data_IF_621962003341
#
_entry.id   IF_621962003341
#
_cell.length_a   1.000
_cell.length_b   1.000
_cell.length_c   1.000
_cell.angle_alpha   90.00
_cell.angle_beta   90.00
_cell.angle_gamma   90.00
#
_symmetry.space_group_name_H-M   'P 1'
#
loop_
_entity.id
_entity.type
_entity.pdbx_description
1 polymer ?
#
# COMPACT_ATOMS: atom_id res chain seq x y z
N UNK A 1 3.77 6.78 2.99
CA UNK A 1 3.85 7.67 1.97
C UNK A 1 4.66 7.76 1.11
N UNK A 2 4.72 6.89 -0.03
CA UNK A 2 5.70 6.67 -1.05
C UNK A 2 4.58 6.58 -2.09
N UNK A 3 3.42 5.99 -2.20
CA UNK A 3 2.22 5.69 -3.18
C UNK A 3 1.81 7.16 -3.24
N UNK A 4 1.45 8.31 -2.34
CA UNK A 4 0.58 9.35 -2.84
C UNK A 4 1.43 10.49 -3.67
N UNK A 5 2.96 10.26 -3.43
CA UNK A 5 3.56 11.12 -4.31
C UNK A 5 3.65 10.38 -5.72
N UNK A 6 3.50 9.07 -6.11
CA UNK A 6 3.25 8.70 -7.42
C UNK A 6 2.70 9.07 -8.28
N UNK A 7 1.32 9.10 -7.87
CA UNK A 7 0.25 9.28 -8.65
C UNK A 7 0.03 10.68 -9.04
N UNK A 8 0.16 11.92 -7.88
CA UNK A 8 0.63 13.25 -8.44
C UNK A 8 1.13 13.67 -8.76
N UNK A 9 2.85 12.88 -8.82
CA UNK A 9 3.74 13.24 -9.62
C UNK A 9 3.31 12.96 -11.05
N UNK A 10 2.65 11.69 -11.68
CA UNK A 10 2.41 11.28 -12.60
C UNK A 10 1.31 12.41 -13.38
N UNK A 11 0.75 12.84 -12.92
CA UNK A 11 -0.56 13.65 -13.07
C UNK A 11 0.15 14.89 -13.71
N UNK A 12 0.93 15.31 -12.30
CA UNK A 12 1.82 16.99 -12.67
C UNK A 12 2.62 16.80 -14.26
N UNK A 13 3.74 15.29 -13.87
CA UNK A 13 4.16 15.39 -14.94
C UNK A 13 4.14 15.25 -16.73
N UNK A 14 2.83 14.72 -16.90
CA UNK A 14 1.71 14.29 -17.92
C UNK A 14 1.56 15.71 -18.05
N UNK A 15 0.83 16.49 -17.65
CA UNK A 15 0.06 17.95 -17.66
C UNK A 15 1.40 18.86 -18.00
N UNK A 16 2.39 18.76 -17.54
CA UNK A 16 4.15 19.46 -17.61
C UNK A 16 3.97 19.05 -19.49
N UNK A 17 4.57 17.58 -19.26
CA UNK A 17 5.08 17.02 -21.11
C UNK A 17 4.29 17.58 -21.68
N UNK A 18 2.69 16.73 -22.01
CA UNK A 18 1.64 17.48 -22.53
C UNK A 18 1.51 19.13 -23.44
N UNK A 19 1.61 20.02 -21.79
CA UNK A 19 1.57 21.37 -22.07
C UNK A 19 2.88 21.53 -22.83
N UNK A 20 4.20 21.11 -22.61
CA UNK A 20 5.33 21.29 -23.06
C UNK A 20 5.28 20.74 -24.74
N UNK A 21 4.80 19.93 -25.07
CA UNK A 21 5.11 18.89 -25.98
C UNK A 21 4.42 20.02 -27.35
N UNK A 22 2.73 20.20 -26.74
CA UNK A 22 2.25 21.35 -27.50
C UNK A 22 2.67 22.81 -27.81
N UNK A 23 2.99 23.13 -26.90
CA UNK A 23 3.34 24.29 -27.05
C UNK A 23 4.75 24.83 -28.20
N UNK A 24 5.76 23.79 -27.66
CA UNK A 24 6.82 23.12 -28.80
C UNK A 24 6.10 23.03 -30.33
N UNK A 25 5.08 22.05 -30.20
CA UNK A 25 4.43 21.86 -31.87
C UNK A 25 4.06 23.09 -32.12
N UNK A 26 3.43 23.92 -31.65
CA UNK A 26 3.23 25.40 -31.99
C UNK A 26 4.06 26.08 -32.49
N UNK A 27 5.37 26.20 -32.12
CA UNK A 27 6.21 26.97 -31.99
C UNK A 27 7.18 26.56 -33.38
N UNK A 28 7.33 25.56 -33.62
CA UNK A 28 7.52 24.62 -34.68
C UNK A 28 6.27 24.84 -35.94
N UNK A 29 5.22 25.18 -35.83
CA UNK A 29 4.41 25.27 -36.78
C UNK A 29 4.57 26.70 -37.38
N UNK A 30 4.74 27.94 -36.44
CA UNK A 30 4.63 28.96 -36.85
C UNK A 30 6.16 29.31 -37.02
N UNK A 31 7.15 28.78 -37.06
CA UNK A 31 8.43 28.84 -37.79
C UNK A 31 8.25 28.29 -39.60
N UNK A 32 7.68 27.12 -39.87
CA UNK A 32 7.43 26.53 -41.03
C UNK A 32 6.53 27.46 -41.38
N UNK A 33 5.01 28.34 -40.80
CA UNK A 33 4.35 29.08 -41.73
C UNK A 33 5.29 30.32 -41.98
N UNK A 34 5.90 30.98 -41.10
CA UNK A 34 6.65 31.82 -41.26
C UNK A 34 7.83 31.74 -42.65
N UNK A 35 8.39 30.95 -42.46
CA UNK A 35 9.28 30.26 -43.92
C UNK A 35 8.50 29.87 -44.96
N UNK A 36 7.40 29.41 -45.10
CA UNK A 36 6.76 29.10 -46.69
C UNK A 36 5.70 30.72 -46.83
N UNK A 37 5.81 31.43 -45.94
CA UNK A 37 5.41 32.97 -45.74
C UNK A 37 6.34 33.60 -46.58
N UNK A 38 7.59 33.75 -46.02
CA UNK A 38 8.20 34.46 -46.36
C UNK A 38 8.58 34.38 -47.94
N UNK A 39 9.03 32.80 -48.08
CA UNK A 39 9.72 32.40 -49.47
C UNK A 39 8.43 33.04 -50.59
N UNK A 40 7.50 32.98 -51.02
CA UNK A 40 6.08 33.50 -51.18
C UNK A 40 6.39 35.27 -51.63
N UNK A 41 6.38 35.92 -50.71
CA UNK A 41 6.61 37.19 -50.89
C UNK A 41 7.92 38.20 -51.44
N UNK A 42 9.09 36.87 -51.09
CA UNK A 42 9.99 37.62 -51.57
C UNK A 42 9.99 36.99 -52.96
N UNK A 43 9.71 35.85 -53.60
CA UNK A 43 9.50 36.01 -54.88
C UNK A 43 8.41 36.46 -55.53
N UNK A 44 6.87 36.94 -55.08
CA UNK A 44 6.07 37.54 -55.68
C UNK A 44 6.57 39.08 -55.89
N UNK A 45 7.21 39.64 -54.36
CA UNK A 45 8.03 41.32 -54.63
C UNK A 45 9.13 41.26 -55.86
N UNK A 46 10.13 39.78 -55.71
CA UNK A 46 10.99 40.01 -56.91
C UNK A 46 10.32 39.95 -58.38
N UNK A 47 9.05 39.01 -58.53
CA UNK A 47 8.28 38.69 -59.95
C UNK A 47 8.42 40.26 -60.13
N UNK A 48 7.48 41.11 -59.36
CA UNK A 48 6.28 42.49 -59.34
C UNK A 48 7.79 43.58 -59.70
N UNK A 49 8.76 43.19 -58.85
CA UNK A 49 9.84 44.17 -59.17
C UNK A 49 10.16 44.41 -60.24
N UNK A 50 10.46 42.91 -61.04
CA UNK A 50 11.30 43.07 -62.51
C UNK A 50 10.23 43.53 -63.45
N UNK A 51 9.48 43.08 -63.52
CA UNK A 51 8.10 43.63 -64.21
C UNK A 51 7.88 44.71 -64.47
N UNK A 52 7.53 45.68 -62.99
CA UNK A 52 7.62 47.10 -63.15
C UNK A 52 8.73 47.95 -63.62
N UNK A 53 9.78 47.33 -63.09
CA UNK A 53 11.31 47.68 -63.74
C UNK A 53 11.69 47.49 -65.15
N UNK A 54 10.80 46.46 -65.67
CA UNK A 54 11.00 46.31 -67.04
C UNK A 54 9.88 47.43 -67.97
N UNK A 55 8.71 47.56 -67.63
CA UNK A 55 8.04 48.86 -68.19
C UNK A 55 8.42 49.73 -67.78
N UNK A 56 9.37 50.32 -66.97
CA UNK A 56 9.59 51.46 -66.65
C UNK A 56 10.44 51.72 -67.75
N UNK A 57 11.74 51.02 -67.65
CA UNK A 57 12.93 51.22 -69.17
C UNK A 57 12.42 50.92 -70.08
N UNK A 58 10.93 50.38 -70.67
CA UNK A 58 10.80 50.60 -71.82
C UNK A 58 9.89 52.12 -72.31
N UNK A 59 9.80 52.65 -70.72
CA UNK A 59 9.13 54.34 -71.03
C UNK A 59 10.39 55.06 -70.92
N UNK A 60 11.31 54.82 -69.89
CA UNK A 60 12.69 55.96 -70.58
C UNK A 60 13.58 55.08 -70.84
N UNK A 61 14.11 54.95 -71.79
CA UNK A 61 15.43 54.11 -72.76
C UNK A 61 16.89 55.03 -71.94
N UNK A 62 16.24 56.30 -71.66
CA UNK A 62 17.95 56.49 -70.96
C UNK A 62 18.43 55.64 -70.00
N UNK A 63 19.80 55.72 -70.38
CA UNK A 63 21.16 54.52 -70.07
C UNK A 63 21.38 54.97 -68.75
N UNK A 64 21.11 56.29 -68.09
CA UNK A 64 20.80 56.70 -66.45
C UNK A 64 19.89 56.57 -65.59
N UNK A 65 18.51 56.11 -65.81
CA UNK A 65 18.14 56.43 -65.09
C UNK A 65 17.67 55.58 -63.51
N UNK A 66 18.05 56.13 -62.86
CA UNK A 66 17.31 55.38 -61.54
C UNK A 66 16.38 55.04 -60.59
N UNK A 67 15.39 53.57 -60.76
CA UNK A 67 14.07 53.31 -60.30
C UNK A 67 14.63 52.75 -58.97
N UNK A 68 13.96 53.91 -58.01
CA UNK A 68 14.21 53.99 -56.62
C UNK A 68 12.52 52.86 -56.04
N UNK A 69 12.80 51.66 -56.03
CA UNK A 69 11.70 50.28 -55.37
C UNK A 69 12.63 50.79 -54.05
N UNK A 70 12.08 51.43 -52.74
CA UNK A 70 11.58 50.48 -51.54
C UNK A 70 11.20 49.27 -51.07
N UNK A 71 12.37 48.43 -50.63
CA UNK A 71 13.86 48.44 -50.63
C UNK A 71 14.89 47.96 -51.63
N UNK A 72 14.93 47.97 -52.85
CA UNK A 72 15.65 47.72 -53.81
C UNK A 72 16.83 48.70 -54.30
N UNK A 73 17.54 48.71 -54.32
CA UNK A 73 18.44 49.79 -55.47
C UNK A 73 19.16 48.66 -56.64
N UNK A 74 18.46 48.61 -57.77
CA UNK A 74 18.96 48.36 -59.32
C UNK A 74 19.75 49.17 -60.22
N UNK A 75 20.99 48.76 -60.55
CA UNK A 75 21.78 49.17 -61.55
C UNK A 75 22.23 48.24 -62.36
N UNK A 76 21.64 48.73 -63.80
CA UNK A 76 22.29 48.13 -64.96
C UNK A 76 23.15 49.12 -66.12
N UNK A 77 24.19 48.41 -66.42
CA UNK A 77 25.52 48.93 -66.99
C UNK A 77 25.07 48.59 -68.67
N UNK A 78 25.39 48.79 -69.34
CA UNK A 78 25.62 48.06 -70.45
C UNK A 78 27.03 47.37 -70.44
N UNK A 79 27.90 47.04 -71.29
CA UNK A 79 28.99 46.21 -71.18
C UNK A 79 30.52 47.61 -71.31
N UNK A 80 30.02 48.31 -71.88
CA UNK A 80 31.13 49.33 -72.85
C UNK A 80 31.01 50.54 -71.26
N UNK A 81 30.51 50.45 -70.40
CA UNK A 81 30.18 51.69 -69.21
C UNK A 81 30.45 51.07 -67.81
N UNK A 82 30.94 49.73 -68.07
CA UNK A 82 31.52 49.00 -66.81
C UNK A 82 32.14 49.61 -65.69
N UNK A 83 32.92 50.76 -66.21
CA UNK A 83 33.63 51.43 -65.28
C UNK A 83 32.51 52.33 -64.29
N UNK A 84 31.68 52.27 -64.41
CA UNK A 84 30.13 52.94 -63.49
C UNK A 84 29.84 52.79 -62.68
N UNK A 85 29.77 50.98 -62.88
CA UNK A 85 29.78 50.16 -61.23
C UNK A 85 30.35 50.34 -60.23
N UNK A 86 29.91 50.06 -59.07
CA UNK A 86 30.95 50.42 -57.87
C UNK A 86 31.80 49.19 -57.52
N UNK A 87 32.82 49.72 -57.28
CA UNK A 87 34.23 49.04 -57.31
C UNK A 87 34.25 47.75 -56.56
N UNK A 88 33.10 47.78 -55.39
CA UNK A 88 33.16 46.79 -54.47
C UNK A 88 31.96 45.97 -55.01
N UNK A 89 31.56 45.90 -56.29
CA UNK A 89 30.46 44.75 -57.00
C UNK A 89 31.08 44.50 -58.38
N UNK A 90 32.04 45.21 -58.91
CA UNK A 90 32.79 44.69 -59.83
C UNK A 90 33.35 43.24 -59.84
N UNK A 91 33.72 42.94 -58.95
CA UNK A 91 34.27 41.01 -58.57
C UNK A 91 33.12 40.46 -59.00
N UNK A 92 32.16 40.77 -58.98
CA UNK A 92 31.11 38.83 -58.55
C UNK A 92 30.70 38.81 -60.08
N UNK A 93 30.53 37.58 -60.28
CA UNK A 93 30.16 36.93 -61.60
C UNK A 93 28.56 36.67 -61.52
N UNK A 94 27.85 35.86 -62.53
CA UNK A 94 26.48 35.69 -62.38
C UNK A 94 26.34 34.77 -61.27
N UNK A 95 25.50 35.63 -60.82
CA UNK A 95 24.98 34.68 -59.17
C UNK A 95 24.14 35.58 -57.97
N UNK A 96 24.19 34.95 -57.28
CA UNK A 96 24.05 35.74 -55.87
C UNK A 96 24.74 35.55 -54.75
N UNK A 97 24.97 36.93 -53.39
CA UNK A 97 25.86 36.92 -53.08
C UNK A 97 25.59 37.98 -51.61
N UNK A 98 26.10 37.39 -50.59
CA UNK A 98 26.20 37.77 -49.48
C UNK A 98 27.00 39.24 -49.24
N UNK A 99 26.89 40.28 -49.32
CA UNK A 99 27.69 41.55 -49.10
C UNK A 99 27.63 42.30 -47.66
N UNK A 100 28.46 43.12 -47.22
CA UNK A 100 28.60 43.82 -45.75
C UNK A 100 28.85 45.19 -46.81
N UNK A 101 28.08 46.28 -46.33
CA UNK A 101 28.61 47.42 -47.01
C UNK A 101 28.46 48.51 -45.50
N UNK A 102 29.42 49.74 -45.66
CA UNK A 102 29.09 50.65 -44.65
C UNK A 102 28.00 51.72 -45.51
N UNK A 103 27.36 51.83 -44.51
CA UNK A 103 26.28 53.23 -44.85
C UNK A 103 26.97 54.19 -44.57
N UNK A 104 26.54 55.30 -45.07
CA UNK A 104 27.37 56.87 -44.64
C UNK A 104 27.33 57.41 -43.14
N UNK A 105 26.84 56.59 -42.17
CA UNK A 105 26.95 56.63 -41.04
C UNK A 105 28.06 55.73 -40.31
N UNK A 106 29.01 55.31 -41.54
CA UNK A 106 30.05 54.08 -40.67
C UNK A 106 29.55 53.23 -39.94
N UNK A 107 28.15 52.60 -40.25
CA UNK A 107 27.66 51.52 -39.78
C UNK A 107 27.58 50.21 -41.05
N UNK A 108 28.10 49.24 -40.56
CA UNK A 108 27.96 47.91 -41.83
C UNK A 108 26.73 47.39 -41.86
N UNK A 109 26.27 47.24 -42.75
CA UNK A 109 25.00 46.37 -43.03
C UNK A 109 24.96 45.39 -44.27
N UNK A 110 24.32 44.25 -43.56
CA UNK A 110 24.29 42.91 -44.67
C UNK A 110 23.13 43.48 -45.68
N UNK A 111 23.60 43.03 -46.93
CA UNK A 111 22.93 43.23 -48.19
C UNK A 111 22.93 41.97 -49.13
N UNK A 112 22.11 41.65 -49.67
CA UNK A 112 21.85 40.79 -50.76
C UNK A 112 22.24 41.11 -52.17
N UNK A 113 23.62 40.42 -52.82
CA UNK A 113 23.74 41.55 -54.42
C UNK A 113 23.35 39.89 -55.58
N UNK A 114 22.26 40.27 -55.95
CA UNK A 114 22.35 39.23 -57.49
C UNK A 114 22.56 40.03 -58.47
N UNK A 115 23.90 39.17 -59.33
CA UNK A 115 24.52 40.18 -60.80
C UNK A 115 23.96 39.25 -61.61
N UNK A 116 23.80 39.72 -62.83
CA UNK A 116 23.34 38.84 -64.47
C UNK A 116 23.70 39.67 -65.27
N UNK A 117 25.05 38.38 -65.99
CA UNK A 117 25.53 39.69 -66.91
C UNK A 117 25.46 38.26 -68.31
N UNK A 118 24.48 39.39 -69.07
CA UNK A 118 24.23 39.03 -70.61
C UNK A 118 24.93 39.53 -71.47
N UNK A 119 24.86 39.13 -72.76
CA UNK A 119 25.94 39.79 -73.63
C UNK A 119 25.79 41.23 -74.36
N UNK A 120 24.88 41.57 -73.69
CA UNK A 120 24.47 43.07 -74.04
C UNK A 120 24.10 43.79 -72.73
N UNK A 121 24.00 43.32 -71.51
CA UNK A 121 23.56 44.33 -70.69
C UNK A 121 23.47 43.17 -69.30
N UNK A 122 24.49 44.50 -68.37
CA UNK A 122 24.83 43.64 -66.93
C UNK A 122 23.60 44.00 -65.98
N UNK A 123 23.06 43.26 -65.43
CA UNK A 123 22.18 43.87 -64.07
C UNK A 123 22.71 43.54 -62.73
N UNK A 124 22.65 44.85 -61.71
CA UNK A 124 23.21 44.57 -60.19
C UNK A 124 21.69 44.56 -59.67
N UNK A 125 21.44 44.02 -58.31
CA UNK A 125 20.70 43.86 -58.05
C UNK A 125 20.74 43.64 -56.17
N UNK A 126 20.61 45.03 -55.57
CA UNK A 126 20.88 45.25 -54.29
C UNK A 126 19.90 45.08 -53.07
N UNK A 127 19.84 44.00 -52.24
CA UNK A 127 18.55 44.10 -51.15
C UNK A 127 19.35 44.46 -49.67
N UNK A 128 18.72 45.08 -48.86
CA UNK A 128 18.97 45.32 -47.85
C UNK A 128 17.70 44.33 -46.95
N UNK A 129 18.46 43.44 -46.34
CA UNK A 129 18.55 42.10 -45.24
C UNK A 129 18.67 42.60 -44.21
N UNK A 130 18.95 43.70 -43.70
CA UNK A 130 19.24 44.24 -42.09
C UNK A 130 17.94 44.06 -41.23
N UNK A 131 16.98 44.27 -42.35
CA UNK A 131 15.24 44.38 -41.93
C UNK A 131 14.70 42.94 -41.14
N UNK A 132 15.27 41.87 -42.24
CA UNK A 132 14.91 40.84 -42.23
C UNK A 132 15.42 39.58 -40.87
N UNK A 133 16.73 40.06 -40.67
CA UNK A 133 17.64 39.54 -39.32
C UNK A 133 16.87 39.85 -38.06
N UNK A 134 16.82 41.16 -38.10
CA UNK A 134 16.05 42.08 -36.73
C UNK A 134 14.56 41.20 -36.46
N UNK A 135 14.03 41.27 -37.77
CA UNK A 135 12.82 40.53 -37.32
C UNK A 135 12.69 39.16 -36.75
N UNK A 136 13.63 38.17 -38.01
CA UNK A 136 13.98 36.52 -37.30
C UNK A 136 14.28 36.40 -35.98
N UNK A 137 15.36 37.57 -35.24
CA UNK A 137 15.96 37.08 -33.58
C UNK A 137 14.37 37.82 -32.72
N UNK A 138 13.86 38.69 -33.36
CA UNK A 138 12.55 39.23 -32.75
C UNK A 138 11.18 37.96 -32.25
N UNK A 139 10.95 37.74 -33.46
CA UNK A 139 10.17 36.38 -33.84
C UNK A 139 10.27 35.28 -32.85
N UNK A 140 12.14 34.53 -33.20
CA UNK A 140 12.58 33.33 -32.21
C UNK A 140 12.67 33.93 -30.68
N UNK A 141 12.69 34.97 -30.30
CA UNK A 141 12.61 35.70 -29.27
C UNK A 141 11.46 35.45 -28.36
N UNK A 142 10.17 35.84 -29.18
CA UNK A 142 9.07 35.82 -28.82
C UNK A 142 8.57 34.68 -28.44
N UNK A 143 8.99 33.76 -29.80
CA UNK A 143 8.75 32.47 -29.12
C UNK A 143 9.28 31.32 -27.99
N UNK A 144 10.52 31.99 -27.73
CA UNK A 144 11.29 31.24 -26.79
C UNK A 144 10.77 31.93 -25.23
N UNK A 145 9.83 33.25 -25.69
CA UNK A 145 9.85 33.51 -24.00
C UNK A 145 8.08 33.20 -23.92
N UNK A 146 7.21 32.57 -25.18
CA UNK A 146 6.27 32.55 -25.15
C UNK A 146 6.14 30.64 -24.67
N UNK A 147 7.07 29.93 -25.18
CA UNK A 147 6.58 28.42 -24.89
C UNK A 147 7.28 28.42 -23.67
N UNK A 148 8.02 29.08 -23.15
CA UNK A 148 9.03 29.01 -21.73
C UNK A 148 7.71 29.70 -20.82
N UNK A 149 6.89 30.68 -21.24
CA UNK A 149 5.68 30.81 -19.99
C UNK A 149 4.79 30.16 -20.01
N UNK A 150 4.66 29.43 -21.43
CA UNK A 150 2.82 28.57 -21.76
C UNK A 150 3.47 26.88 -21.06
N UNK A 151 4.66 27.31 -21.06
CA UNK A 151 4.95 25.65 -20.30
C UNK A 151 5.29 25.99 -18.46
N UNK A 152 5.62 27.35 -17.97
CA UNK A 152 5.35 27.22 -16.69
C UNK A 152 4.21 27.54 -16.47
N UNK A 153 3.00 27.96 -16.93
CA UNK A 153 1.35 28.00 -17.02
C UNK A 153 1.14 26.28 -17.34
N UNK A 154 1.33 25.37 -18.11
CA UNK A 154 0.52 24.29 -17.71
C UNK A 154 1.13 23.62 -16.52
N UNK A 155 2.56 23.93 -15.85
CA UNK A 155 3.13 23.11 -15.12
C UNK A 155 2.46 23.40 -13.68
N UNK A 156 2.03 25.00 -13.64
CA UNK A 156 1.61 25.17 -12.03
C UNK A 156 -0.27 24.95 -12.60
N UNK A 157 -0.60 24.93 -13.41
CA UNK A 157 -2.17 24.28 -13.77
C UNK A 157 -2.25 23.08 -13.41
N UNK A 158 -1.18 22.06 -13.95
CA UNK A 158 -0.95 20.89 -13.49
C UNK A 158 -1.06 20.33 -12.18
N UNK A 159 0.09 20.92 -11.44
CA UNK A 159 0.14 20.87 -9.92
C UNK A 159 -1.12 21.59 -9.06
N UNK A 160 -1.29 22.51 -9.56
CA UNK A 160 -2.85 23.00 -8.86
C UNK A 160 -3.94 21.99 -9.17
N UNK A 161 -4.53 21.41 -10.16
CA UNK A 161 -5.36 20.44 -10.24
C UNK A 161 -5.16 18.89 -9.82
N UNK A 162 -3.73 18.29 -9.79
CA UNK A 162 -3.45 17.09 -9.34
C UNK A 162 -3.59 17.42 -8.06
N UNK A 163 -3.40 18.60 -7.22
CA UNK A 163 -3.47 18.54 -5.32
C UNK A 163 -5.01 18.70 -5.43
N UNK A 164 -5.77 19.30 -6.21
CA UNK A 164 -7.41 19.08 -5.98
C UNK A 164 -7.82 18.21 -6.40
N UNK A 165 -8.03 17.32 -7.24
CA UNK A 165 -8.19 15.87 -7.45
C UNK A 165 -7.36 15.28 -6.37
N UNK A 166 -6.86 14.91 -5.84
CA UNK A 166 -6.57 14.00 -5.28
C UNK A 166 -6.64 14.19 -3.81
N UNK A 167 -6.86 15.30 -3.16
CA UNK A 167 -6.65 15.87 -1.73
C UNK A 167 -8.15 14.26 -1.29
N UNK A 168 -9.37 14.40 -2.08
CA UNK A 168 -10.39 13.65 -0.95
C UNK A 168 -10.21 12.38 -1.09
N UNK A 169 -9.39 11.70 -2.40
CA UNK A 169 -8.61 10.19 -1.85
C UNK A 169 -7.85 9.86 -0.95
N UNK A 170 -7.19 11.04 -0.84
CA UNK A 170 -5.79 11.27 0.29
C UNK A 170 -6.43 10.92 1.71
N UNK A 171 -7.77 12.05 1.80
CA UNK A 171 -8.62 12.08 2.76
C UNK A 171 -8.80 10.67 3.02
N UNK A 172 -9.65 10.26 2.26
CA UNK A 172 -10.44 8.74 2.39
C UNK A 172 -9.65 7.93 3.09
N UNK A 173 -8.24 7.93 2.59
CA UNK A 173 -7.21 6.62 3.14
C UNK A 173 -7.14 6.61 4.28
N UNK A 174 -6.88 8.61 4.77
CA UNK A 174 -6.91 8.81 5.79
C UNK A 174 -7.74 7.80 7.06
N UNK A 175 -8.69 8.47 6.68
CA UNK A 175 -9.34 8.17 7.84
C UNK A 175 -9.88 6.61 7.13
N UNK A 176 -10.28 6.01 6.62
CA UNK A 176 -9.92 4.48 6.62
C UNK A 176 -9.00 3.92 7.72
N UNK A 177 -7.75 4.23 7.60
CA UNK A 177 -6.21 4.14 8.34
C UNK A 177 -6.76 4.33 9.47
N UNK A 178 -7.03 5.23 10.10
CA UNK A 178 -7.68 5.96 11.72
C UNK A 178 -8.52 5.07 12.31
N UNK A 179 -9.33 4.59 11.44
CA UNK A 179 -10.65 3.28 11.47
C UNK A 179 -10.25 2.04 12.39
N UNK A 180 -9.04 1.72 11.69
CA UNK A 180 -8.53 0.32 12.22
C UNK A 180 -7.92 0.51 13.62
N UNK A 181 -7.84 1.93 14.70
CA UNK A 181 -7.46 1.95 15.71
C UNK A 181 -8.48 2.14 16.52
N UNK A 182 -9.74 2.15 16.61
CA UNK A 182 -11.22 2.38 16.86
C UNK A 182 -11.45 3.77 16.83
N UNK A 183 -11.79 4.29 15.73
CA UNK A 183 -12.02 5.56 15.03
C UNK A 183 -13.83 5.74 15.29
N UNK A 184 -14.23 6.96 14.91
CA UNK A 184 -15.61 7.61 15.21
C UNK A 184 -16.58 6.56 14.26
N UNK A 185 -17.32 5.79 14.90
CA UNK A 185 -18.49 5.03 13.90
C UNK A 185 -19.23 5.55 12.67
N UNK A 186 -18.68 6.60 12.71
CA UNK A 186 -19.03 7.49 11.85
C UNK A 186 -19.31 7.39 9.67
N UNK A 187 -20.41 7.28 9.09
CA UNK A 187 -20.16 6.52 7.95
C UNK A 187 -18.65 7.10 7.21
N UNK A 188 -18.14 6.75 6.26
CA UNK A 188 -17.31 7.64 5.17
C UNK A 188 -18.04 8.20 4.48
N UNK A 189 -19.11 8.06 3.73
CA UNK A 189 -19.57 8.59 2.80
C UNK A 189 -20.46 9.90 3.09
N UNK A 190 -20.75 10.34 4.28
CA UNK A 190 -21.45 11.78 4.70
C UNK A 190 -20.56 12.86 4.76
N UNK A 191 -18.80 12.61 4.10
CA UNK A 191 -17.84 13.16 4.49
C UNK A 191 -17.46 13.68 3.29
N UNK A 192 -18.01 13.00 1.86
CA UNK A 192 -17.93 13.41 0.54
C UNK A 192 -18.94 13.59 -0.61
N UNK A 193 -18.30 14.53 -1.70
CA UNK A 193 -19.48 14.64 -2.97
C UNK A 193 -20.34 13.03 -3.32
N UNK A 194 -21.49 13.36 -3.54
CA UNK A 194 -21.86 12.34 -4.63
C UNK A 194 -21.29 12.27 -6.28
N UNK A 195 -19.98 12.25 -6.16
CA UNK A 195 -19.12 11.64 -7.09
C UNK A 195 -18.10 10.81 -7.26
N UNK A 196 -17.21 10.70 -7.59
CA UNK A 196 -16.85 8.98 -8.22
C UNK A 196 -15.78 8.78 -6.55
N UNK A 197 -15.59 9.25 -5.48
CA UNK A 197 -14.72 9.22 -4.53
C UNK A 197 -15.64 8.53 -3.26
N UNK A 198 -17.09 9.27 -3.55
CA UNK A 198 -18.56 9.52 -2.51
C UNK A 198 -18.99 8.20 -3.03
N UNK A 199 -18.90 7.80 -4.69
CA UNK A 199 -19.46 6.47 -4.71
C UNK A 199 -18.78 5.68 -4.36
N UNK A 200 -17.02 5.28 -3.94
CA UNK A 200 -16.03 4.45 -3.37
C UNK A 200 -16.06 4.59 -2.05
N UNK A 201 -16.47 5.78 -1.25
CA UNK A 201 -16.49 5.98 0.24
C UNK A 201 -18.12 4.51 0.98
N UNK A 202 -19.22 4.84 0.08
CA UNK A 202 -20.39 4.34 -0.28
C UNK A 202 -20.18 2.68 0.02
N UNK A 203 -19.54 2.88 -1.02
CA UNK A 203 -19.22 0.82 -1.18
C UNK A 203 -18.44 0.06 -0.03
N UNK A 204 -17.38 0.92 0.79
CA UNK A 204 -16.37 0.74 1.30
C UNK A 204 -17.78 1.00 3.08
N UNK A 205 -18.54 1.29 3.03
CA UNK A 205 -19.41 1.59 4.39
C UNK A 205 -20.55 0.59 4.15
N UNK A 206 -20.99 -0.04 2.89
CA UNK A 206 -21.41 -1.05 2.83
C UNK A 206 -20.99 -2.35 3.04
N UNK A 207 -19.33 -2.70 2.40
CA UNK A 207 -18.98 -3.68 2.38
C UNK A 207 -18.06 -3.42 4.43
N UNK A 208 -18.13 -2.55 4.82
CA UNK A 208 -18.34 -2.71 6.37
C UNK A 208 -19.37 -3.01 7.03
N UNK A 209 -20.45 -2.68 6.80
CA UNK A 209 -21.99 -3.29 7.27
C UNK A 209 -22.07 -4.79 6.94
N UNK A 210 -21.69 -5.48 5.81
CA UNK A 210 -21.68 -6.75 5.80
C UNK A 210 -21.05 -7.68 6.46
N UNK A 211 -19.47 -6.83 6.76
CA UNK A 211 -18.35 -7.62 7.67
C UNK A 211 -18.87 -7.58 8.94
N UNK A 212 -19.77 -6.53 9.47
CA UNK A 212 -20.03 -6.67 10.97
C UNK A 212 -21.51 -7.31 10.96
N UNK A 213 -21.92 -7.78 10.03
CA UNK A 213 -23.52 -8.36 10.11
C UNK A 213 -23.32 -9.82 10.51
N UNK A 214 -22.10 -10.17 9.09
CA UNK A 214 -21.49 -11.43 9.61
C UNK A 214 -20.53 -11.95 10.39
N UNK A 215 -19.86 -11.01 11.34
CA UNK A 215 -19.24 -10.84 12.51
C UNK A 215 -20.05 -11.06 13.60
N UNK A 216 -21.47 -10.51 13.74
CA UNK A 216 -22.32 -10.69 14.59
C UNK A 216 -23.13 -11.60 14.40
N UNK A 217 -23.23 -12.03 13.02
CA UNK A 217 -24.61 -13.32 12.54
C UNK A 217 -23.11 -14.74 13.41
N UNK A 218 -22.08 -14.99 12.84
CA UNK A 218 -21.27 -15.70 13.18
C UNK A 218 -21.10 -16.04 15.02
N UNK A 219 -21.20 -14.66 15.80
CA UNK A 219 -21.07 -14.53 17.15
C UNK A 219 -22.58 -15.06 17.77
N UNK A 220 -23.61 -14.88 17.56
CA UNK A 220 -25.02 -15.69 18.04
C UNK A 220 -25.13 -16.84 17.40
N UNK A 221 -24.34 -17.27 16.50
CA UNK A 221 -24.63 -19.08 15.93
C UNK A 221 -23.58 -19.31 16.64
N UNK A 222 -22.77 -18.90 16.85
CA UNK A 222 -21.85 -20.04 18.26
C UNK A 222 -22.43 -19.94 19.99
N UNK A 223 -23.37 -18.91 19.92
CA UNK A 223 -23.27 -19.09 21.03
C UNK A 223 -24.49 -19.57 21.74
N UNK A 224 -25.53 -19.78 20.60
CA UNK A 224 -26.89 -20.62 20.23
C UNK A 224 -26.39 -22.50 19.98
N UNK A 225 -25.34 -22.11 19.27
CA UNK A 225 -24.48 -23.72 19.01
C UNK A 225 -24.19 -24.40 20.43
N UNK A 226 -23.86 -23.37 21.35
CA UNK A 226 -22.87 -23.87 22.50
C UNK A 226 -24.25 -23.68 23.69
N UNK A 227 -25.50 -23.59 23.68
CA UNK A 227 -26.47 -24.00 24.30
C UNK A 227 -27.44 -24.89 23.68
N UNK A 228 -27.30 -25.41 22.35
CA UNK A 228 -28.24 -26.53 22.04
C UNK A 228 -27.53 -27.60 22.50
N UNK A 229 -26.19 -27.34 22.23
CA UNK A 229 -25.00 -28.91 22.37
C UNK A 229 -25.04 -29.18 24.04
N UNK A 230 -25.39 -28.35 25.39
CA UNK A 230 -24.90 -27.81 26.25
C UNK A 230 -26.27 -29.07 26.73
N UNK A 231 -27.55 -28.89 26.41
CA UNK A 231 -28.88 -29.31 26.89
C UNK A 231 -29.28 -31.08 26.42
N UNK A 232 -28.98 -31.44 25.85
CA UNK A 232 -28.73 -32.69 25.32
C UNK A 232 -27.57 -33.53 26.25
N UNK A 233 -26.61 -32.81 26.39
CA UNK A 233 -25.29 -33.43 27.44
C UNK A 233 -25.79 -33.58 28.71
N UNK A 234 -26.17 -32.33 29.15
CA UNK A 234 -26.97 -32.17 30.50
C UNK A 234 -27.94 -33.41 30.59
N UNK A 235 -29.06 -33.79 30.01
CA UNK A 235 -29.62 -34.89 29.85
C UNK A 235 -29.17 -35.77 29.69
N UNK A 236 -28.46 -36.24 29.24
CA UNK A 236 -27.54 -38.06 29.07
C UNK A 236 -26.99 -38.14 30.64
N UNK A 237 -26.20 -36.95 30.92
CA UNK A 237 -25.19 -37.02 32.44
C UNK A 237 -26.36 -36.86 33.39
N UNK A 238 -27.65 -36.33 33.00
CA UNK A 238 -28.75 -36.41 34.00
C UNK A 238 -29.41 -37.54 34.54
N UNK A 239 -29.48 -38.13 33.18
CA UNK A 239 -30.38 -39.88 33.17
C UNK A 239 -29.28 -40.95 33.48
N UNK A 240 -27.79 -40.45 33.44
CA UNK A 240 -26.69 -41.70 33.68
C UNK A 240 -27.02 -41.89 35.21
N UNK A 241 -26.67 -40.73 35.74
CA UNK A 241 -26.83 -40.10 37.35
C UNK A 241 -28.07 -40.82 38.16
N UNK A 242 -28.76 -40.52 37.31
CA UNK A 242 -30.85 -41.46 38.41
C UNK A 242 -30.33 -42.90 38.20
N UNK A 243 -29.91 -43.59 36.82
CA UNK A 243 -29.66 -45.01 36.74
C UNK A 243 -28.86 -45.60 37.72
N UNK A 244 -27.52 -45.01 37.51
CA UNK A 244 -26.71 -44.79 38.40
C UNK A 244 -26.70 -45.24 40.24
N UNK A 245 -28.15 -44.44 40.48
CA UNK A 245 -28.57 -44.41 41.91
C UNK A 245 -29.65 -45.53 41.88
N UNK A 246 -30.38 -46.43 40.99
CA UNK A 246 -31.08 -47.29 40.81
C UNK A 246 -30.69 -48.34 41.85
N UNK A 247 -31.61 -48.78 42.83
CA UNK A 247 -31.59 -50.12 43.31
C UNK A 247 -31.31 -51.33 42.65
N UNK A 248 -30.40 -52.48 42.66
CA UNK A 248 -30.22 -53.50 42.32
C UNK A 248 -29.79 -53.64 40.51
N UNK A 249 -29.21 -52.30 40.24
CA UNK A 249 -28.30 -52.73 39.33
C UNK A 249 -26.98 -54.00 38.81
N UNK A 250 -27.03 -54.19 37.73
CA UNK A 250 -26.61 -55.90 37.74
C UNK A 250 -24.49 -54.86 37.69
N UNK A 251 -23.24 -55.77 37.80
CA UNK A 251 -22.31 -55.32 37.84
C UNK A 251 -21.74 -54.80 36.09
N UNK A 252 -22.38 -55.22 35.16
CA UNK A 252 -22.53 -55.53 33.91
C UNK A 252 -22.82 -54.05 33.81
N UNK A 253 -24.01 -53.55 34.04
CA UNK A 253 -24.93 -52.28 33.72
C UNK A 253 -24.05 -51.31 34.41
N UNK A 254 -23.87 -51.19 35.58
CA UNK A 254 -22.64 -50.59 36.38
C UNK A 254 -21.99 -49.84 35.43
N UNK A 255 -20.96 -50.91 35.28
CA UNK A 255 -20.27 -50.79 33.87
C UNK A 255 -20.12 -50.09 32.82
N UNK A 256 -21.34 -50.46 32.07
CA UNK A 256 -21.89 -49.80 31.02
C UNK A 256 -22.46 -48.30 31.30
N UNK A 257 -23.11 -47.73 32.46
CA UNK A 257 -23.93 -46.72 33.22
C UNK A 257 -22.46 -45.84 33.20
N UNK A 258 -21.27 -46.79 33.61
CA UNK A 258 -19.69 -45.31 34.15
C UNK A 258 -19.43 -45.59 32.83
N UNK A 259 -19.30 -46.10 31.37
CA UNK A 259 -18.81 -46.00 30.24
C UNK A 259 -19.93 -44.51 29.99
N UNK A 260 -20.66 -44.53 29.72
CA UNK A 260 -22.23 -43.32 28.90
C UNK A 260 -21.50 -42.34 29.40
N UNK A 261 -21.39 -42.05 31.01
CA UNK A 261 -21.20 -41.22 32.09
C UNK A 261 -19.92 -40.41 31.13
N UNK A 262 -18.32 -41.25 31.46
CA UNK A 262 -17.69 -40.67 30.86
C UNK A 262 -17.12 -39.97 29.58
N UNK A 263 -17.94 -41.00 28.86
CA UNK A 263 -18.30 -40.59 26.69
C UNK A 263 -19.09 -39.09 27.11
N UNK A 264 -20.06 -38.92 27.75
CA UNK A 264 -20.85 -37.50 28.16
C UNK A 264 -19.79 -36.77 28.24
N UNK A 265 -19.78 -37.21 29.35
CA UNK A 265 -18.53 -35.63 30.44
C UNK A 265 -17.51 -35.59 29.24
N UNK A 266 -17.00 -36.33 28.27
CA UNK A 266 -15.97 -35.88 27.22
C UNK A 266 -16.79 -35.66 26.17
N UNK A 267 -18.08 -35.35 26.04
CA UNK A 267 -18.18 -35.00 24.69
C UNK A 267 -18.55 -33.45 24.79
N UNK A 268 -19.21 -33.28 26.50
CA UNK A 268 -19.27 -31.80 26.67
C UNK A 268 -17.89 -31.18 26.66
N UNK A 269 -17.13 -31.50 27.25
CA UNK A 269 -16.04 -30.47 27.73
C UNK A 269 -15.02 -30.67 26.38
N UNK A 270 -15.27 -31.58 25.15
CA UNK A 270 -14.47 -31.25 23.70
C UNK A 270 -15.82 -30.10 23.01
N UNK A 271 -16.81 -29.98 23.22
CA UNK A 271 -17.78 -29.57 22.98
C UNK A 271 -17.20 -27.89 23.20
N UNK A 272 -17.30 -27.55 24.77
CA UNK A 272 -16.98 -26.75 25.78
C UNK A 272 -15.21 -26.16 24.90
N UNK A 273 -14.36 -27.08 25.03
CA UNK A 273 -13.09 -26.42 24.45
C UNK A 273 -13.60 -26.18 22.80
N UNK A 274 -13.74 -26.52 21.77
CA UNK A 274 -14.29 -25.93 20.74
C UNK A 274 -14.95 -24.86 20.60
N UNK A 275 -16.10 -24.57 21.53
CA UNK A 275 -16.58 -23.53 21.19
C UNK A 275 -15.86 -22.48 22.23
N UNK A 276 -15.11 -22.59 22.91
CA UNK A 276 -14.30 -21.30 23.25
C UNK A 276 -13.08 -21.08 22.59
N UNK A 277 -12.94 -22.20 21.25
CA UNK A 277 -11.74 -22.01 20.63
C UNK A 277 -12.63 -21.27 19.13
N UNK A 278 -13.92 -21.51 19.17
CA UNK A 278 -14.35 -20.27 17.99
C UNK A 278 -14.39 -19.34 18.38
N UNK A 279 -14.86 -18.94 19.78
CA UNK A 279 -15.13 -17.31 20.18
C UNK A 279 -13.78 -17.09 19.92
N UNK A 280 -13.21 -17.42 20.52
CA UNK A 280 -11.53 -16.26 20.84
C UNK A 280 -10.70 -17.04 19.59
N UNK A 281 -11.07 -17.04 18.58
CA UNK A 281 -10.03 -17.25 17.26
C UNK A 281 -10.40 -15.97 16.73
N UNK A 282 -11.17 -15.28 17.03
CA UNK A 282 -11.75 -13.77 16.84
C UNK A 282 -10.78 -12.66 17.45
N UNK A 283 -10.65 -13.25 18.52
CA UNK A 283 -9.56 -11.86 19.22
C UNK A 283 -8.08 -13.00 19.22
N UNK A 284 -8.39 -13.46 17.64
CA UNK A 284 -7.05 -13.86 17.47
C UNK A 284 -6.28 -12.50 17.19
N UNK A 285 -5.05 -12.51 17.76
CA UNK A 285 -3.83 -11.42 17.37
C UNK A 285 -3.79 -11.05 15.94
N UNK A 286 -3.88 -9.24 15.92
CA UNK A 286 -3.95 -8.56 15.04
C UNK A 286 -2.28 -8.85 14.07
N UNK A 287 -2.07 -9.56 13.40
CA UNK A 287 -1.09 -9.86 13.15
C UNK A 287 0.26 -9.16 13.92
N UNK A 288 0.30 -10.07 15.08
CA UNK A 288 2.13 -9.87 15.95
C UNK A 288 1.65 -9.23 17.26
N UNK A 289 0.21 -9.60 17.69
CA UNK A 289 0.19 -9.77 19.42
C UNK A 289 1.11 -10.92 19.84
N UNK A 290 2.25 -10.49 20.38
CA UNK A 290 2.98 -11.41 21.54
C UNK A 290 2.12 -11.21 22.81
N UNK A 291 1.79 -12.48 23.39
CA UNK A 291 1.12 -12.21 24.95
C UNK A 291 2.32 -12.94 26.20
N UNK A 292 2.09 -12.29 26.72
CA UNK A 292 3.07 -11.93 28.11
C UNK A 292 2.54 -13.03 28.90
N UNK A 293 3.30 -14.14 28.92
CA UNK A 293 2.84 -15.42 29.65
C UNK A 293 2.81 -15.12 31.37
N UNK A 294 3.75 -14.33 31.73
CA UNK A 294 3.94 -14.20 33.43
C UNK A 294 2.09 -13.80 33.65
N UNK A 295 1.50 -12.61 33.13
CA UNK A 295 0.67 -11.95 33.78
C UNK A 295 -0.92 -13.05 33.42
N UNK A 296 -0.16 -14.07 32.51
CA UNK A 296 -1.56 -15.09 32.54
C UNK A 296 -1.21 -15.69 33.50
N UNK A 297 -0.13 -16.76 33.94
CA UNK A 297 0.10 -17.56 35.03
C UNK A 297 -0.21 -16.50 35.80
N UNK A 298 -0.16 -15.27 36.57
CA UNK A 298 -0.48 -14.75 37.33
C UNK A 298 -2.00 -14.70 37.98
N UNK A 299 -2.99 -14.48 37.00
CA UNK A 299 -3.94 -14.02 36.61
C UNK A 299 -4.86 -15.85 36.83
N UNK A 300 -4.19 -17.13 36.15
CA UNK A 300 -4.66 -18.50 36.34
C UNK A 300 -4.58 -18.68 38.12
N UNK A 301 -3.46 -18.41 38.51
CA UNK A 301 -3.56 -18.61 40.11
C UNK A 301 -4.27 -18.55 40.51
N UNK A 302 -4.20 -16.80 40.73
CA UNK A 302 -5.58 -16.54 41.61
C UNK A 302 -7.07 -16.42 40.99
N UNK A 303 -7.61 -16.62 40.20
CA UNK A 303 -8.98 -17.40 39.42
C UNK A 303 -9.07 -18.48 40.45
N UNK A 304 -7.80 -19.66 39.85
CA UNK A 304 -7.94 -21.19 40.64
C UNK A 304 -7.62 -20.99 42.22
N UNK A 305 -7.64 -20.03 42.49
CA UNK A 305 -7.45 -19.79 44.61
C UNK A 305 -8.64 -20.59 45.00
N UNK A 306 -9.55 -20.30 45.01
CA UNK A 306 -11.28 -20.82 45.56
C UNK A 306 -10.90 -22.59 45.01
N UNK A 307 -10.24 -23.27 43.97
CA UNK A 307 -10.62 -24.49 44.21
C UNK A 307 -9.36 -25.10 45.37
N UNK A 308 -8.53 -24.50 46.24
CA UNK A 308 -7.71 -25.00 47.47
C UNK A 308 -8.88 -24.50 48.64
N UNK A 309 -10.18 -24.05 48.63
CA UNK A 309 -11.11 -24.75 49.50
C UNK A 309 -10.54 -24.60 50.66
N UNK A 310 -9.60 -23.81 51.37
CA UNK A 310 -8.96 -24.00 52.83
C UNK A 310 -8.22 -25.46 53.35
N UNK A 311 -7.62 -25.69 51.95
CA UNK A 311 -6.36 -27.15 52.28
C UNK A 311 -5.05 -26.69 52.42
N UNK A 312 -4.44 -26.86 53.25
CA UNK A 312 -3.20 -26.28 53.89
C UNK A 312 -1.95 -26.51 52.13
N UNK A 313 -2.20 -25.46 51.50
CA UNK A 313 -1.37 -25.97 49.92
C UNK A 313 -0.68 -23.95 49.92
N UNK A 314 0.57 -24.25 50.07
CA UNK A 314 1.38 -23.14 49.47
C UNK A 314 1.38 -22.79 48.18
N UNK A 315 1.15 -21.82 47.88
CA UNK A 315 1.21 -21.54 45.99
C UNK A 315 2.28 -21.05 45.98
N UNK A 316 3.37 -21.23 44.99
CA UNK A 316 4.90 -20.25 44.77
C UNK A 316 4.78 -19.85 43.23
N UNK A 317 4.81 -18.68 42.58
CA UNK A 317 5.13 -18.53 41.36
C UNK A 317 6.52 -17.94 41.43
N UNK A 318 7.56 -18.73 40.77
CA UNK A 318 8.96 -18.34 40.37
C UNK A 318 9.44 -17.75 38.82
N UNK A 319 9.73 -16.96 38.66
CA UNK A 319 9.63 -15.87 37.07
C UNK A 319 11.21 -16.16 37.18
N UNK A 320 11.82 -16.53 36.61
CA UNK A 320 13.45 -16.54 35.92
C UNK A 320 13.39 -15.67 34.99
N UNK A 321 12.80 -15.63 33.78
CA UNK A 321 12.75 -14.97 32.92
C UNK A 321 11.47 -14.38 32.10
N UNK A 322 11.18 -13.43 31.30
CA UNK A 322 10.12 -12.92 30.66
C UNK A 322 10.00 -13.53 29.51
N UNK A 323 8.65 -14.29 29.37
CA UNK A 323 8.61 -15.20 28.77
C UNK A 323 7.24 -14.63 27.70
N UNK A 324 7.45 -14.04 26.11
CA UNK A 324 6.42 -14.34 25.22
C UNK A 324 5.75 -14.77 23.84
N UNK A 325 4.65 -14.95 23.84
CA UNK A 325 4.24 -16.71 23.09
C UNK A 325 3.34 -15.57 22.21
N UNK A 326 3.64 -16.14 20.93
CA UNK A 326 2.98 -15.56 19.85
C UNK A 326 1.84 -16.70 19.26
N UNK A 327 0.55 -15.93 20.60
CA UNK A 327 -0.69 -16.56 20.46
C UNK A 327 -1.72 -15.74 21.35
N UNK A 328 -2.94 -15.91 21.26
CA UNK A 328 -3.70 -15.21 22.20
C UNK A 328 -3.91 -15.73 23.30
N UNK A 329 -3.71 -14.75 24.77
CA UNK A 329 -3.86 -15.11 26.21
C UNK A 329 -4.67 -15.87 25.96
N UNK A 330 -5.70 -15.61 26.07
CA UNK A 330 -6.90 -16.58 25.68
C UNK A 330 -6.63 -18.29 26.17
N UNK A 331 -5.81 -18.26 25.04
CA UNK A 331 -5.33 -19.51 24.53
C UNK A 331 -4.48 -20.63 25.18
N UNK A 332 -3.40 -19.42 26.22
CA UNK A 332 -2.46 -19.67 27.11
C UNK A 332 -3.24 -19.88 28.07
N UNK A 333 -4.00 -19.12 28.51
CA UNK A 333 -5.10 -19.25 30.11
C UNK A 333 -5.79 -20.55 29.87
N UNK A 334 -6.23 -21.42 29.07
CA UNK A 334 -6.88 -22.19 28.92
C UNK A 334 -6.12 -23.24 29.62
N UNK A 335 -4.77 -23.44 28.33
CA UNK A 335 -3.94 -24.78 28.87
C UNK A 335 -3.36 -24.76 29.69
N UNK A 336 -2.70 -23.52 30.66
CA UNK A 336 -2.31 -23.03 32.19
C UNK A 336 -3.54 -23.08 33.02
N UNK A 337 -5.01 -23.21 32.95
CA UNK A 337 -5.90 -23.36 33.82
C UNK A 337 -5.89 -25.02 33.95
N UNK A 338 -5.75 -25.70 32.83
CA UNK A 338 -5.99 -27.28 32.93
C UNK A 338 -4.52 -27.92 33.53
N UNK A 339 -3.33 -26.75 33.36
CA UNK A 339 -2.14 -27.50 34.32
C UNK A 339 -2.22 -27.00 35.73
N UNK A 340 -2.58 -25.63 36.05
CA UNK A 340 -2.80 -25.45 37.19
C UNK A 340 -3.89 -26.47 38.49
N UNK A 341 -5.02 -26.63 37.54
CA UNK A 341 -6.14 -27.01 38.25
C UNK A 341 -6.08 -28.39 38.30
N UNK A 342 -5.35 -28.83 37.56
CA UNK A 342 -4.71 -30.39 37.87
C UNK A 342 -3.80 -30.75 39.06
N UNK A 343 -2.91 -29.47 39.18
CA UNK A 343 -2.11 -29.45 40.25
C UNK A 343 -2.68 -28.90 41.98
N UNK A 344 -3.73 -28.11 41.81
CA UNK A 344 -4.31 -27.47 42.81
C UNK A 344 -5.44 -28.74 43.13
N UNK A 345 -5.86 -29.86 42.60
CA UNK A 345 -6.95 -30.85 42.52
C UNK A 345 -6.04 -31.90 43.60
N UNK A 346 -5.03 -32.44 42.33
CA UNK A 346 -4.38 -33.26 43.32
C UNK A 346 -3.62 -33.04 44.48
N UNK A 347 -3.07 -32.22 44.90
CA UNK A 347 -2.45 -31.59 46.22
C UNK A 347 -3.65 -31.72 47.44
N UNK A 348 -3.37 -32.11 48.46
CA UNK A 348 -4.65 -31.97 49.53
C UNK A 348 -3.77 -31.75 50.34
N UNK A 349 -2.24 -31.58 50.92
CA UNK A 349 -1.25 -30.69 51.69
C UNK A 349 -0.10 -30.54 50.79
N UNK A 350 0.69 -29.36 50.88
CA UNK A 350 2.12 -29.15 50.54
C UNK A 350 2.12 -27.99 49.70
N UNK A 351 2.55 -28.24 48.86
CA UNK A 351 2.87 -27.02 47.60
C UNK A 351 2.87 -27.30 46.13
N UNK A 352 2.52 -25.97 45.77
CA UNK A 352 2.26 -25.85 44.00
C UNK A 352 3.09 -25.26 43.74
N UNK A 353 4.14 -24.60 43.21
CA UNK A 353 5.37 -24.19 42.69
C UNK A 353 5.23 -24.47 40.85
N UNK A 354 4.61 -22.89 40.61
CA UNK A 354 4.85 -22.42 39.00
C UNK A 354 6.17 -21.68 38.92
N UNK A 355 6.76 -22.03 37.85
CA UNK A 355 8.15 -21.55 37.15
C UNK A 355 8.24 -21.37 35.74
N UNK A 356 8.50 -20.13 35.43
CA UNK A 356 8.13 -19.54 34.10
C UNK A 356 9.76 -19.15 33.88
N UNK A 357 10.16 -19.66 32.39
CA UNK A 357 11.66 -19.57 31.98
C UNK A 357 11.75 -20.28 31.08
N UNK A 358 12.90 -20.00 30.10
CA UNK A 358 13.97 -21.14 29.26
C UNK A 358 12.36 -21.43 28.24
N UNK A 359 11.69 -20.18 27.92
CA UNK A 359 10.37 -20.39 26.49
C UNK A 359 9.32 -21.57 27.32
N UNK A 360 9.18 -22.00 28.68
CA UNK A 360 8.37 -23.02 28.89
C UNK A 360 7.88 -22.72 30.50
N UNK A 361 6.63 -23.19 30.29
CA UNK A 361 6.15 -22.97 32.38
C UNK A 361 6.08 -24.27 32.73
N UNK A 362 6.36 -24.14 33.74
CA UNK A 362 6.64 -25.61 34.44
C UNK A 362 5.31 -25.69 35.58
N UNK A 363 4.48 -26.44 35.97
CA UNK A 363 3.47 -26.57 37.11
C UNK A 363 4.05 -27.78 37.73
N UNK A 364 4.29 -27.38 38.75
CA UNK A 364 4.60 -28.90 39.99
C UNK A 364 4.12 -28.92 41.41
N UNK A 365 3.75 -30.33 41.24
CA UNK A 365 2.58 -30.51 42.61
C UNK A 365 3.60 -31.25 43.78
N UNK A 366 3.14 -31.15 44.90
CA UNK A 366 3.57 -32.13 45.93
C UNK A 366 2.44 -33.28 46.73
N UNK A 367 1.68 -33.64 45.24
CA UNK A 367 0.55 -34.67 45.59
C UNK A 367 1.26 -36.17 45.99
N UNK A 368 0.31 -37.54 45.45
CA UNK A 368 0.68 -38.32 45.62
C UNK A 368 1.46 -39.00 44.88
N UNK A 369 1.59 -38.37 43.69
CA UNK A 369 2.51 -38.85 42.67
C UNK A 369 2.29 -39.12 41.61
N UNK A 370 3.08 -39.93 40.78
CA UNK A 370 1.89 -40.29 39.10
C UNK A 370 3.49 -41.53 39.14
N UNK A 371 3.11 -42.97 38.69
CA UNK A 371 3.76 -43.51 38.02
C UNK A 371 4.63 -43.33 36.85
N UNK A 372 5.72 -43.60 37.10
CA UNK A 372 6.59 -42.94 35.33
C UNK A 372 5.66 -43.99 34.26
N UNK A 373 5.29 -44.80 34.61
CA UNK A 373 4.58 -45.80 33.43
C UNK A 373 3.03 -44.93 33.36
N UNK A 374 2.39 -44.78 34.08
CA UNK A 374 0.89 -44.02 33.71
C UNK A 374 1.62 -42.44 33.37
N UNK A 375 2.51 -41.72 33.54
CA UNK A 375 2.89 -40.49 33.14
C UNK A 375 2.81 -40.17 31.82
N UNK A 376 3.19 -41.22 30.63
CA UNK A 376 3.09 -41.10 29.38
C UNK A 376 1.98 -41.62 29.03
N UNK A 377 1.15 -42.29 29.60
CA UNK A 377 -0.06 -43.16 29.24
C UNK A 377 -1.15 -41.85 29.84
N UNK A 378 -1.33 -40.73 30.15
CA UNK A 378 -1.92 -40.22 30.77
C UNK A 378 -2.31 -39.01 29.58
N UNK A 379 -1.38 -38.65 28.76
CA UNK A 379 -1.83 -38.36 27.77
C UNK A 379 -2.48 -38.77 26.51
N UNK A 380 -2.50 -40.18 26.12
CA UNK A 380 -3.37 -41.14 25.76
C UNK A 380 -5.10 -40.92 26.07
N UNK A 381 -6.06 -41.11 25.01
CA UNK A 381 -7.51 -40.94 25.18
C UNK A 381 -8.04 -41.62 26.20
N UNK A 382 -8.45 -40.65 27.40
CA UNK A 382 -9.22 -41.93 28.31
C UNK A 382 -9.37 -42.41 29.38
N UNK A 383 -7.66 -42.52 29.73
CA UNK A 383 -7.39 -43.59 30.92
C UNK A 383 -6.57 -42.59 32.12
N UNK A 384 -7.46 -43.02 32.99
CA UNK A 384 -6.82 -42.94 34.19
C UNK A 384 -5.58 -43.93 34.84
N UNK A 385 -4.74 -42.93 35.62
CA UNK A 385 -3.48 -43.64 36.41
C UNK A 385 -4.69 -44.83 37.69
N UNK A 386 -3.53 -45.65 37.79
CA UNK A 386 -3.86 -46.76 38.95
C UNK A 386 -3.46 -46.03 40.46
N UNK A 387 -4.34 -45.52 40.86
CA UNK A 387 -4.28 -44.58 42.38
C UNK A 387 -5.12 -43.15 42.77
N UNK A 388 -5.79 -42.91 41.73
CA UNK A 388 -6.41 -41.73 42.37
C UNK A 388 -8.18 -41.96 42.40
N UNK A 389 -8.33 -41.37 43.53
CA UNK A 389 -9.34 -41.74 44.34
C UNK A 389 -10.65 -40.37 44.03
N UNK A 390 -10.02 -39.11 43.33
CA UNK A 390 -10.69 -37.86 42.83
C UNK A 390 -11.72 -38.41 41.76
N UNK A 391 -13.32 -37.82 41.95
CA UNK A 391 -13.69 -37.37 40.49
C UNK A 391 -13.37 -36.08 39.94
N UNK A 392 -12.57 -36.49 38.87
CA UNK A 392 -12.59 -35.90 37.37
C UNK A 392 -11.56 -35.92 36.66
N UNK A 393 -12.23 -36.82 35.58
CA UNK A 393 -11.40 -36.49 33.93
C UNK A 393 -10.09 -36.10 33.89
N UNK A 394 -9.38 -37.09 33.12
CA UNK A 394 -8.15 -37.03 32.51
C UNK A 394 -8.27 -36.55 31.39
N UNK A 395 -9.18 -35.40 31.28
CA UNK A 395 -10.06 -34.55 30.15
C UNK A 395 -8.93 -33.01 30.17
N UNK A 396 -8.31 -32.83 31.09
CA UNK A 396 -7.91 -31.36 30.81
C UNK A 396 -6.32 -31.73 30.23
N UNK A 397 -5.83 -32.40 30.45
CA UNK A 397 -4.59 -33.14 30.02
C UNK A 397 -4.30 -33.19 28.45
N UNK A 398 -6.18 -33.64 28.33
CA UNK A 398 -6.10 -33.65 26.62
C UNK A 398 -6.27 -32.47 25.87
N UNK A 399 -6.96 -31.72 26.41
CA UNK A 399 -7.41 -30.10 25.61
C UNK A 399 -5.67 -29.45 25.47
N UNK A 400 -5.14 -29.51 26.77
CA UNK A 400 -3.84 -28.95 26.70
C UNK A 400 -3.01 -29.42 25.69
N UNK A 401 -3.14 -30.74 25.01
CA UNK A 401 -2.20 -31.45 24.30
C UNK A 401 -2.94 -31.40 22.91
N UNK A 402 -4.15 -31.25 22.89
CA UNK A 402 -4.94 -30.49 21.26
C UNK A 402 -4.33 -29.27 20.93
N UNK A 403 -4.16 -28.53 22.06
CA UNK A 403 -3.72 -26.79 21.96
C UNK A 403 -2.33 -27.03 21.86
N UNK A 404 -1.56 -27.65 22.05
CA UNK A 404 -0.02 -27.62 22.14
C UNK A 404 0.10 -28.40 20.39
N UNK A 405 -0.80 -29.09 19.64
CA UNK A 405 -1.05 -29.84 18.46
C UNK A 405 -1.08 -28.83 17.47
N UNK A 406 -2.27 -27.41 17.92
CA UNK A 406 -2.36 -26.90 16.97
C UNK A 406 -1.08 -25.44 16.93
N UNK A 407 -0.52 -25.07 17.85
CA UNK A 407 0.27 -23.94 17.94
C UNK A 407 2.22 -24.57 17.71
N UNK A 408 2.07 -26.03 17.79
CA UNK A 408 3.16 -26.16 17.66
C UNK A 408 4.10 -26.45 18.86
N UNK A 409 3.12 -26.05 20.18
CA UNK A 409 3.82 -26.30 21.34
C UNK A 409 3.84 -27.91 21.99
N UNK A 410 4.91 -28.33 22.71
CA UNK A 410 5.13 -28.93 23.42
C UNK A 410 4.57 -29.45 24.98
N UNK A 411 3.73 -30.58 25.52
CA UNK A 411 3.30 -30.34 26.79
C UNK A 411 3.74 -31.96 27.14
N UNK A 412 4.71 -31.98 28.31
CA UNK A 412 4.98 -33.11 29.15
C UNK A 412 4.64 -33.41 30.51
N UNK A 413 4.73 -34.47 31.22
CA UNK A 413 4.70 -35.13 32.81
C UNK A 413 5.34 -35.73 33.07
N UNK A 414 5.79 -35.43 34.22
CA UNK A 414 7.24 -36.23 34.82
C UNK A 414 6.47 -36.49 36.11
N UNK A 415 7.08 -37.57 36.69
CA UNK A 415 6.91 -37.93 38.31
C UNK A 415 8.30 -36.63 38.81
N UNK A 416 7.79 -36.23 40.24
CA UNK A 416 9.04 -35.56 41.01
C UNK A 416 9.76 -36.73 41.91
N UNK A 417 10.93 -36.67 42.09
CA UNK A 417 11.56 -37.48 42.87
C UNK A 417 10.97 -37.30 44.42
N UNK A 418 10.71 -36.03 44.87
CA UNK A 418 10.18 -35.97 46.53
C UNK A 418 8.65 -36.21 46.19
N UNK A 419 8.29 -36.72 45.71
CA UNK A 419 6.26 -36.96 45.13
C UNK A 419 5.61 -36.22 44.83
N UNK A 420 4.65 -36.24 43.89
CA UNK A 420 3.94 -35.28 43.42
C UNK A 420 4.58 -35.85 41.73
N UNK A 421 3.85 -34.64 40.75
CA UNK A 421 4.14 -34.66 39.46
C UNK A 421 4.51 -33.16 39.24
N UNK A 422 5.78 -33.03 38.06
CA UNK A 422 5.64 -31.68 37.03
C UNK A 422 5.26 -32.00 35.47
N UNK A 423 4.41 -31.09 35.55
CA UNK A 423 3.71 -30.51 34.26
C UNK A 423 4.50 -29.42 33.57
N UNK A 424 5.41 -29.93 32.58
CA UNK A 424 5.87 -28.65 31.48
C UNK A 424 5.09 -28.52 30.23
N UNK A 425 4.87 -27.27 30.20
CA UNK A 425 4.44 -26.93 28.67
C UNK A 425 5.53 -25.85 27.76
N UNK A 426 6.08 -26.29 26.60
CA UNK A 426 7.02 -25.43 26.04
C UNK A 426 6.20 -25.16 24.83
N UNK A 427 6.43 -23.77 24.69
CA UNK A 427 6.48 -23.11 23.86
C UNK A 427 7.29 -22.87 22.24
N UNK A 428 8.38 -23.56 22.86
CA UNK A 428 9.52 -23.19 21.61
C UNK A 428 8.95 -24.38 20.42
N UNK A 429 9.32 -23.72 19.07
CA UNK A 429 8.46 -24.40 17.98
C UNK A 429 9.47 -25.87 17.69
N UNK A 430 8.27 -26.69 17.72
CA UNK A 430 8.70 -28.10 16.92
C UNK A 430 10.03 -27.77 15.69
N UNK A 431 10.58 -28.21 15.68
CA UNK A 431 11.81 -27.96 14.78
C UNK A 431 11.56 -29.16 13.74
#
# INVERSE_FOLDING_TARGET
MRYRRRLRSRIVISFGLFGMALTALFALAVIALRGTLEDQLINDSLQNGVNQFLDFKRQHPEEGAQFPFSPITALIVSERKFANVPFAWQKYGTGVYDIVETDEGGRERPYKLAVRKESDLWAFYRYDVAKEELGERQLIGALVVAVTAFSLLAFVLGYWSARRVMRPVADLAERLRAFKNGGPDDELASHYANDEVGELAAALDDYRRRLTEMVERDREFNADVSHELRTPLAVIATTVELLLAAPNISDKMNDRLKRIERASQQSAELTEALLLLSRRQREAPSDGETTDVVKVVEQVIEVNRTHLANKPVEVILEVEEPLEVVAPSSVVAVALTNLVGNAYKYTPSGEVRVRVGDGKVVVEDSGPGIKAEDAERLFQRGQRGEGATGKGAGLGLAIVRRLCELYDWKVSLRPRPQGGAAATLDFRLRR
#
